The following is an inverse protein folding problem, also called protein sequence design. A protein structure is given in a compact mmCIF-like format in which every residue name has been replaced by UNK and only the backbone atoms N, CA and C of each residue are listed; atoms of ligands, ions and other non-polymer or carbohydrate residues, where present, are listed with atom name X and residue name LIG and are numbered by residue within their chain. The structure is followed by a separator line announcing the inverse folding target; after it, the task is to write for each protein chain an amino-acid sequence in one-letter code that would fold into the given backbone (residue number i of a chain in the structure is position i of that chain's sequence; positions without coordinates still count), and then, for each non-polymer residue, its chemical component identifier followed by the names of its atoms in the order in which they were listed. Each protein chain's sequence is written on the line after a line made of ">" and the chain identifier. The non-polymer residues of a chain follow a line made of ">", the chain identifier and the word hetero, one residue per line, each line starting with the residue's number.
data_IF_093971440507
#
_entry.id   IF_093971440507
#
_cell.length_a   1.000
_cell.length_b   1.000
_cell.length_c   1.000
_cell.angle_alpha   90.00
_cell.angle_beta   90.00
_cell.angle_gamma   90.00
#
_symmetry.space_group_name_H-M   'P 1'
#
loop_
_entity.id
_entity.type
_entity.pdbx_description
1 polymer ?
#
# COMPACT_ATOMS: atom_id res chain seq x y z
N UNK A 1 -3.79 -10.16 9.69
CA UNK A 1 -2.79 -9.95 8.42
C UNK A 1 -1.98 -10.57 8.64
N UNK A 2 -1.80 -11.58 8.99
CA UNK A 2 0.17 -12.22 8.98
C UNK A 2 0.43 -13.05 8.15
N UNK A 3 -1.06 -13.88 7.50
CA UNK A 3 -0.46 -14.50 6.71
C UNK A 3 -0.55 -14.04 5.54
N UNK A 4 -1.12 -12.36 4.95
CA UNK A 4 -0.93 -11.65 3.87
C UNK A 4 0.31 -11.02 3.72
N UNK A 5 1.10 -10.25 5.09
CA UNK A 5 1.81 -9.57 5.58
C UNK A 5 3.26 -10.54 5.89
N UNK A 6 3.15 -11.61 6.02
CA UNK A 6 4.21 -12.46 6.33
C UNK A 6 4.32 -12.58 7.26
N UNK A 7 4.01 -11.96 8.18
CA UNK A 7 4.37 -11.62 9.98
C UNK A 7 3.71 -10.49 10.83
N UNK A 8 3.53 -10.27 12.14
CA UNK A 8 3.10 -9.11 12.57
C UNK A 8 3.27 -7.70 12.48
N UNK A 9 4.82 -7.05 11.93
CA UNK A 9 5.34 -5.92 11.35
C UNK A 9 4.12 -5.09 10.97
N UNK A 10 3.35 -5.85 10.65
CA UNK A 10 1.57 -4.93 10.00
C UNK A 10 1.44 -4.13 10.85
N UNK A 11 0.75 -4.51 12.59
CA UNK A 11 0.31 -3.54 13.16
C UNK A 11 0.86 -2.80 13.49
N UNK A 12 2.40 -2.66 13.56
CA UNK A 12 3.21 -1.02 13.19
C UNK A 12 3.27 -0.22 12.43
N UNK A 13 3.24 -0.94 11.30
CA UNK A 13 2.62 0.04 9.82
C UNK A 13 1.59 0.34 10.04
N UNK A 14 0.48 -0.12 10.17
CA UNK A 14 -0.88 -0.22 10.28
C UNK A 14 -1.53 1.17 11.36
N UNK A 15 -0.90 1.21 12.63
CA UNK A 15 -1.64 2.08 13.56
C UNK A 15 -0.18 2.75 14.47
N UNK A 16 -0.56 4.00 14.25
CA UNK A 16 0.10 5.06 15.55
C UNK A 16 -0.22 5.64 15.93
N UNK A 17 0.56 6.09 17.08
CA UNK A 17 -0.89 6.92 18.09
C UNK A 17 -0.97 8.10 17.66
N UNK A 18 -2.73 8.36 18.20
CA UNK A 18 -2.97 9.51 17.52
C UNK A 18 -2.53 10.72 18.15
N UNK A 19 -2.43 11.88 17.45
CA UNK A 19 -2.32 13.42 18.06
C UNK A 19 -3.06 13.90 18.53
N UNK A 20 -4.16 13.29 18.78
CA UNK A 20 -5.43 13.54 19.45
C UNK A 20 -5.66 12.71 20.42
N UNK A 21 -5.91 13.16 21.90
CA UNK A 21 -6.37 12.50 22.83
C UNK A 21 -7.67 12.21 22.80
N UNK A 22 -8.39 11.12 23.27
CA UNK A 22 -9.97 11.04 23.42
C UNK A 22 -10.36 11.55 24.55
N UNK A 23 -11.95 11.21 24.07
CA UNK A 23 -12.74 12.26 25.58
C UNK A 23 -12.89 12.05 26.28
N UNK A 24 -11.46 11.34 27.37
CA UNK A 24 -10.97 10.45 28.66
C UNK A 24 -9.28 11.00 28.63
N UNK A 25 -8.97 11.49 27.89
CA UNK A 25 -7.40 12.30 27.76
C UNK A 25 -6.64 11.53 27.97
N UNK A 26 -6.97 9.70 27.23
CA UNK A 26 -6.05 8.98 26.74
C UNK A 26 -6.05 9.25 25.26
N UNK A 27 -4.30 8.74 24.94
CA UNK A 27 -3.95 8.92 23.39
C UNK A 27 -3.84 7.38 22.97
N UNK A 28 -4.81 6.96 21.99
CA UNK A 28 -4.94 5.79 21.43
C UNK A 28 -4.40 5.85 20.17
N UNK A 29 -4.77 4.47 19.67
CA UNK A 29 -3.44 3.98 18.01
C UNK A 29 -4.53 4.33 17.37
N UNK A 30 -4.59 5.22 16.03
CA UNK A 30 -5.03 5.53 15.07
C UNK A 30 -4.53 4.98 13.83
N UNK A 31 -5.24 3.96 13.02
CA UNK A 31 -5.04 3.58 11.73
C UNK A 31 -5.01 4.67 10.61
N UNK A 32 -3.67 4.51 9.62
CA UNK A 32 -3.12 5.25 9.19
C UNK A 32 -3.78 5.12 7.57
N UNK A 33 -3.44 6.41 6.53
CA UNK A 33 -4.28 6.27 5.42
C UNK A 33 -3.74 4.98 4.56
N UNK A 34 -4.57 4.42 3.58
CA UNK A 34 -4.30 3.25 2.97
C UNK A 34 -3.16 3.06 1.97
N UNK A 35 -2.80 4.50 1.77
CA UNK A 35 -1.99 4.58 1.09
C UNK A 35 -0.65 4.21 1.60
N UNK A 36 -0.29 5.02 2.64
CA UNK A 36 0.59 4.57 3.56
C UNK A 36 0.77 3.27 4.34
N UNK A 37 -0.39 2.44 3.97
CA UNK A 37 -0.22 0.85 4.68
C UNK A 37 0.00 0.32 2.98
N UNK A 38 -0.12 0.76 2.06
CA UNK A 38 0.41 0.07 1.12
C UNK A 38 2.08 0.43 0.37
N UNK A 39 2.73 1.70 0.73
CA UNK A 39 3.66 1.82 0.89
C UNK A 39 4.39 1.53 1.85
N UNK A 40 3.98 0.83 3.13
CA UNK A 40 4.87 0.11 3.96
C UNK A 40 5.01 -1.35 3.14
N UNK A 41 3.96 -1.83 2.48
CA UNK A 41 3.87 -3.14 2.27
C UNK A 41 5.02 -3.13 0.54
N UNK A 42 4.80 -2.11 -0.15
CA UNK A 42 5.89 -1.73 -1.33
C UNK A 42 7.46 -2.22 -0.49
N UNK A 43 7.92 -1.28 0.98
CA UNK A 43 9.33 -1.36 0.83
C UNK A 43 9.10 -2.48 1.47
N UNK A 44 8.15 -3.13 2.36
CA UNK A 44 8.89 -4.62 2.56
C UNK A 44 8.62 -5.18 1.62
N UNK A 45 8.38 -5.63 0.29
CA UNK A 45 8.43 -6.34 -0.87
C UNK A 45 9.95 -5.86 -1.29
N UNK A 46 10.61 -5.45 -0.92
CA UNK A 46 11.97 -4.97 -1.31
C UNK A 46 13.03 -4.61 -0.35
N UNK A 47 12.98 -4.66 0.39
CA UNK A 47 13.83 -4.83 2.02
C UNK A 47 13.91 -6.16 2.43
N UNK A 48 12.41 -6.87 2.67
CA UNK A 48 12.62 -8.24 3.31
C UNK A 48 12.27 -9.00 2.68
N UNK A 49 11.37 -9.20 1.26
CA UNK A 49 11.52 -10.23 0.35
C UNK A 49 12.15 -10.13 -0.81
N UNK A 50 13.51 -8.93 -1.24
CA UNK A 50 14.55 -8.86 -1.36
C UNK A 50 13.72 -8.34 -3.16
N UNK A 51 12.78 -8.02 -3.37
CA UNK A 51 12.57 -7.63 -4.95
C UNK A 51 12.88 -6.17 -5.42
N UNK A 52 13.70 -6.29 -6.05
CA UNK A 52 14.83 -4.75 -6.73
C UNK A 52 13.88 -3.61 -7.22
N UNK A 53 12.87 -4.75 -8.11
CA UNK A 53 11.96 -3.77 -9.00
C UNK A 53 10.35 -3.67 -8.35
N UNK A 54 10.06 -2.46 -7.71
CA UNK A 54 9.24 -2.92 -6.81
C UNK A 54 8.33 -0.91 -7.32
N UNK A 55 7.67 -1.11 -7.91
CA UNK A 55 7.27 0.29 -8.36
C UNK A 55 5.71 0.85 -7.26
N UNK A 56 5.59 2.01 -7.45
CA UNK A 56 4.54 2.38 -6.60
C UNK A 56 3.02 2.09 -7.13
N UNK A 57 2.61 1.98 -5.83
CA UNK A 57 1.32 1.17 -6.22
C UNK A 57 0.11 2.10 -6.70
N UNK A 58 -1.05 1.47 -7.32
CA UNK A 58 -1.85 2.09 -8.10
C UNK A 58 -3.34 1.61 -6.89
N UNK A 59 -3.73 3.12 -6.33
CA UNK A 59 -5.44 2.56 -5.81
C UNK A 59 -6.48 2.36 -7.20
N UNK A 60 -6.97 1.51 -7.24
CA UNK A 60 -7.88 0.55 -8.09
C UNK A 60 -9.07 0.84 -7.59
N UNK A 61 -9.86 1.49 -8.39
CA UNK A 61 -11.41 2.69 -8.21
C UNK A 61 -12.46 1.85 -8.73
N UNK A 62 -13.84 1.78 -8.19
CA UNK A 62 -14.95 1.54 -8.74
C UNK A 62 -15.72 2.59 -9.90
N UNK A 63 -17.17 2.43 -10.45
CA UNK A 63 -17.64 3.60 -10.37
C UNK A 63 -17.85 5.00 -10.02
N UNK A 64 -17.76 4.69 -8.70
CA UNK A 64 -18.06 5.75 -7.90
C UNK A 64 -16.85 6.61 -7.15
N UNK A 65 -15.70 6.00 -7.57
CA UNK A 65 -14.24 6.42 -7.70
C UNK A 65 -14.01 6.02 -6.47
N UNK A 66 -14.58 5.48 -5.57
CA UNK A 66 -13.77 4.19 -4.01
C UNK A 66 -13.01 3.44 -4.29
N UNK A 67 -11.54 3.82 -3.53
CA UNK A 67 -10.69 2.60 -3.82
C UNK A 67 -11.42 1.73 -3.36
N UNK A 68 -10.94 0.51 -3.98
CA UNK A 68 -11.17 -0.98 -3.25
C UNK A 68 -9.94 -1.61 -3.39
N UNK A 69 -9.11 -1.39 -3.92
CA UNK A 69 -7.74 -2.12 -3.27
C UNK A 69 -6.84 -1.37 -4.17
N UNK A 70 -5.37 -2.00 -3.26
CA UNK A 70 -3.95 -1.33 -3.93
C UNK A 70 -3.80 -2.31 -5.14
N UNK A 71 -3.15 -2.33 -6.21
CA UNK A 71 -2.39 -3.32 -7.68
C UNK A 71 -0.93 -3.03 -6.96
N UNK A 72 -0.43 -4.09 -6.35
CA UNK A 72 1.19 -4.16 -6.15
C UNK A 72 1.97 -4.78 -7.30
N UNK A 73 2.64 -4.23 -7.83
CA UNK A 73 4.05 -5.39 -8.48
C UNK A 73 5.57 -5.58 -8.00
N UNK A 74 5.92 -6.88 -8.29
CA UNK A 74 7.22 -7.00 -7.84
C UNK A 74 8.21 -7.70 -8.37
N UNK A 75 9.17 -7.76 -9.18
CA UNK A 75 9.79 -8.32 -10.30
C UNK A 75 11.26 -7.99 -9.41
N UNK A 76 12.23 -9.13 -10.25
CA UNK A 76 13.57 -9.01 -10.52
C UNK A 76 14.07 -8.76 -11.58
N UNK A 77 13.17 -8.37 -12.50
CA UNK A 77 13.57 -7.55 -13.46
C UNK A 77 13.33 -6.39 -14.05
N UNK A 78 14.67 -5.44 -14.00
CA UNK A 78 14.34 -3.96 -14.22
C UNK A 78 13.55 -3.77 -15.55
N UNK A 79 13.25 -4.63 -16.56
CA UNK A 79 12.96 -4.26 -17.93
C UNK A 79 10.87 -4.05 -17.33
N UNK A 80 10.82 -5.29 -16.62
CA UNK A 80 9.18 -5.28 -16.00
C UNK A 80 9.02 -4.47 -15.37
N UNK A 81 9.82 -3.27 -14.92
CA UNK A 81 9.20 -2.36 -13.99
C UNK A 81 8.59 -0.89 -14.69
N UNK A 82 9.67 -0.84 -15.86
CA UNK A 82 9.57 -0.33 -16.67
C UNK A 82 8.19 -0.48 -17.94
N UNK A 83 7.79 -1.39 -18.52
CA UNK A 83 6.43 -2.11 -18.87
C UNK A 83 5.61 -2.07 -17.89
N UNK A 84 5.21 -1.81 -16.45
CA UNK A 84 4.57 -1.74 -15.25
C UNK A 84 3.91 -0.13 -14.90
N UNK A 85 5.45 0.20 -15.28
CA UNK A 85 5.00 2.01 -15.26
C UNK A 85 4.40 2.50 -16.30
N UNK A 86 4.62 1.85 -17.09
CA UNK A 86 3.47 2.52 -18.50
C UNK A 86 2.29 2.05 -18.10
N UNK A 87 2.23 0.49 -18.33
CA UNK A 87 0.84 0.28 -18.13
C UNK A 87 -0.35 1.25 -16.79
N UNK A 88 0.93 1.04 -15.31
CA UNK A 88 -0.13 2.00 -14.79
C UNK A 88 -0.50 3.20 -15.28
N UNK A 89 0.37 4.11 -15.81
CA UNK A 89 0.52 5.56 -16.22
C UNK A 89 -0.88 5.61 -17.21
N UNK A 90 -0.79 4.27 -18.19
CA UNK A 90 -2.08 4.49 -18.77
C UNK A 90 -3.51 4.26 -18.35
N UNK A 91 -3.49 3.20 -17.76
CA UNK A 91 -4.93 2.61 -16.77
C UNK A 91 -5.15 3.31 -15.50
N UNK A 92 -4.34 3.55 -14.83
CA UNK A 92 -4.39 3.87 -13.37
C UNK A 92 -5.66 5.25 -13.10
N UNK A 93 -5.89 5.73 -14.16
CA UNK A 93 -7.12 6.72 -13.68
C UNK A 93 -8.49 6.24 -14.39
N UNK A 94 -7.95 5.20 -15.07
CA UNK A 94 -9.75 4.57 -15.74
C UNK A 94 -11.04 4.24 -14.74
N UNK A 95 -11.95 4.76 -14.78
CA UNK A 95 -13.24 4.17 -14.25
C UNK A 95 -13.45 2.77 -14.62
N UNK A 96 -13.79 1.89 -13.73
CA UNK A 96 -14.49 0.85 -13.53
C UNK A 96 -15.45 0.71 -14.49
N UNK A 97 -15.35 0.04 -15.75
CA UNK A 97 -16.82 0.39 -16.35
C UNK A 97 -17.89 -0.53 -15.71
#
# INVERSE_FOLDING_TARGET
>A
MNRFWGDDSWRKAAYVQSLQMDLFGKTEEEKVSNEAIAEAFRKRLKEVAGFPNVPKPIAMRNTLNAVVYYLLFASHKPVAEDIVKYIFNKYANRRGV
#
